data_IF_205795409844
#
_entry.id   IF_205795409844
#
_cell.length_a   1.000
_cell.length_b   1.000
_cell.length_c   1.000
_cell.angle_alpha   90.00
_cell.angle_beta   90.00
_cell.angle_gamma   90.00
#
_symmetry.space_group_name_H-M   'P 1'
#
loop_
_entity.id
_entity.type
_entity.pdbx_description
1 polymer ?
#
# COMPACT_ATOMS: atom_id res chain seq x y z
N UNK A 1 -3.49 -28.60 -2.14
CA UNK A 1 -2.40 -27.22 -2.66
C UNK A 1 -2.73 -25.63 -2.35
N UNK A 2 -3.68 -25.76 -2.40
CA UNK A 2 -4.47 -24.39 -2.15
C UNK A 2 -4.25 -23.70 -0.84
N UNK A 3 -4.48 -24.31 0.50
CA UNK A 3 -4.03 -24.18 1.96
C UNK A 3 -2.36 -24.50 1.98
N UNK A 4 -1.93 -24.34 1.51
CA UNK A 4 -0.14 -24.77 1.60
C UNK A 4 -0.02 -23.35 0.73
N UNK A 5 -0.98 -23.18 -0.49
CA UNK A 5 0.12 -21.98 -0.82
C UNK A 5 -0.94 -20.53 -0.05
N UNK A 6 -1.65 -20.55 0.56
CA UNK A 6 -2.07 -19.63 1.52
C UNK A 6 -1.20 -19.71 2.97
N UNK A 7 -1.12 -20.76 3.63
CA UNK A 7 -0.17 -20.43 4.42
C UNK A 7 0.72 -19.61 4.09
N UNK A 8 1.88 -20.18 3.26
CA UNK A 8 2.82 -20.11 2.52
C UNK A 8 2.81 -18.22 2.45
N UNK A 9 1.89 -17.87 1.70
CA UNK A 9 1.64 -16.11 1.41
C UNK A 9 1.49 -15.18 2.52
N UNK A 10 0.93 -15.91 3.73
CA UNK A 10 0.48 -15.75 5.04
C UNK A 10 2.14 -15.46 6.00
N UNK A 11 2.48 -16.71 5.52
CA UNK A 11 3.95 -16.67 6.67
C UNK A 11 5.15 -15.24 5.60
N UNK A 12 5.22 -15.59 4.46
CA UNK A 12 6.07 -14.22 3.55
C UNK A 12 5.27 -12.99 4.04
N UNK A 13 4.09 -12.59 4.22
CA UNK A 13 3.14 -11.61 4.72
C UNK A 13 3.56 -11.07 6.06
N UNK A 14 4.10 -11.96 6.83
CA UNK A 14 4.65 -12.06 8.48
C UNK A 14 5.49 -11.14 8.18
N UNK A 15 6.82 -11.75 7.16
CA UNK A 15 8.10 -11.35 7.21
C UNK A 15 7.96 -10.17 6.66
N UNK A 16 6.90 -9.80 5.78
CA UNK A 16 6.69 -8.44 5.02
C UNK A 16 6.52 -7.65 5.55
N UNK A 17 5.60 -7.92 6.79
CA UNK A 17 5.13 -6.61 7.45
C UNK A 17 5.92 -6.47 8.47
N UNK A 18 6.80 -6.82 9.29
CA UNK A 18 7.85 -6.81 10.19
C UNK A 18 9.18 -5.81 9.06
N UNK A 19 9.52 -6.79 8.24
CA UNK A 19 10.37 -5.25 7.61
C UNK A 19 9.90 -4.36 7.09
N UNK A 20 8.37 -4.02 7.16
CA UNK A 20 8.02 -2.99 6.66
C UNK A 20 7.30 -1.97 8.01
N UNK A 21 7.80 -2.74 9.17
CA UNK A 21 7.69 -2.26 10.30
C UNK A 21 9.21 -1.94 10.59
N UNK A 22 9.62 -2.14 10.78
CA UNK A 22 11.38 -1.97 10.26
C UNK A 22 11.74 -0.93 10.13
N UNK A 23 11.48 -0.75 8.47
CA UNK A 23 11.38 0.50 7.78
C UNK A 23 10.62 1.74 8.56
N UNK A 24 9.20 1.48 8.79
CA UNK A 24 8.95 2.37 9.05
C UNK A 24 9.22 3.05 10.45
N UNK A 25 9.81 2.51 11.23
CA UNK A 25 10.17 3.22 12.73
C UNK A 25 11.35 3.77 11.99
N UNK A 26 12.56 3.89 11.51
CA UNK A 26 13.45 3.98 10.59
C UNK A 26 12.96 5.12 9.83
N UNK A 27 12.15 5.02 9.34
CA UNK A 27 11.88 6.29 8.06
C UNK A 27 10.76 6.86 8.72
N UNK A 28 10.06 6.53 8.48
CA UNK A 28 8.53 6.94 8.70
C UNK A 28 8.27 7.21 10.19
N UNK A 29 8.62 6.96 11.36
CA UNK A 29 8.05 7.64 12.62
C UNK A 29 9.25 9.11 12.73
N UNK A 30 10.38 9.12 12.70
CA UNK A 30 10.82 10.41 12.54
C UNK A 30 10.24 11.59 11.75
N UNK A 31 9.19 11.21 10.66
CA UNK A 31 8.57 12.13 9.92
C UNK A 31 6.93 12.08 10.06
N UNK A 32 6.69 11.51 11.35
CA UNK A 32 5.35 11.53 11.94
C UNK A 32 5.45 12.29 13.14
N UNK A 33 6.98 11.79 14.25
CA UNK A 33 7.52 13.01 14.62
C UNK A 33 7.18 14.71 14.88
N UNK A 34 7.80 14.59 13.49
CA UNK A 34 8.22 16.45 12.78
C UNK A 34 7.07 16.89 12.59
N UNK A 35 5.91 15.98 11.95
CA UNK A 35 4.70 16.86 11.63
C UNK A 35 3.62 16.75 12.80
N UNK A 36 3.88 16.09 14.26
CA UNK A 36 3.45 16.47 15.35
C UNK A 36 4.07 17.51 15.79
N UNK A 37 5.07 17.82 15.82
CA UNK A 37 5.73 18.88 16.80
C UNK A 37 5.38 20.21 16.35
N UNK A 38 5.22 20.07 14.58
CA UNK A 38 4.77 20.95 14.22
C UNK A 38 3.35 21.70 14.16
N UNK A 39 2.48 20.71 14.37
CA UNK A 39 1.25 21.02 15.24
C UNK A 39 1.08 21.63 16.23
N UNK A 40 2.12 21.20 17.29
CA UNK A 40 1.95 21.89 18.52
C UNK A 40 1.84 23.19 18.39
N UNK A 41 3.52 23.30 17.49
CA UNK A 41 3.84 24.95 17.13
C UNK A 41 2.87 26.04 16.57
N UNK A 42 1.71 25.69 15.69
CA UNK A 42 1.09 25.93 15.01
C UNK A 42 0.05 26.16 16.09
N UNK A 43 -0.08 25.75 17.17
CA UNK A 43 -2.09 25.35 17.64
C UNK A 43 -1.16 26.38 18.85
N UNK A 44 0.13 27.64 19.13
CA UNK A 44 0.02 28.59 20.20
C UNK A 44 -0.02 29.83 19.66
N UNK A 45 -0.56 29.47 18.29
CA UNK A 45 -0.45 31.21 17.52
C UNK A 45 -2.47 30.95 17.10
N UNK A 46 -3.01 30.44 17.48
CA UNK A 46 -4.17 31.18 17.90
C UNK A 46 -5.05 30.78 19.36
N UNK A 47 -4.48 31.86 20.06
CA UNK A 47 -5.32 31.79 21.25
C UNK A 47 -3.78 32.38 22.60
N UNK A 48 -3.87 33.63 22.36
CA UNK A 48 -3.47 34.47 23.42
C UNK A 48 -4.25 34.30 24.26
N UNK A 49 -4.76 33.42 25.46
CA UNK A 49 -5.21 33.38 26.77
C UNK A 49 -5.39 32.20 27.79
N UNK A 50 -4.03 33.07 29.12
CA UNK A 50 -4.04 32.18 30.52
C UNK A 50 -3.04 31.21 30.45
N UNK A 51 -1.80 31.69 31.24
CA UNK A 51 -1.09 30.69 32.42
C UNK A 51 -2.08 29.92 33.18
N UNK A 52 -1.55 28.46 32.92
CA UNK A 52 -1.25 28.07 34.41
C UNK A 52 -0.27 26.77 34.50
N UNK A 53 0.27 27.19 35.43
CA UNK A 53 1.77 26.35 35.56
C UNK A 53 1.67 24.55 35.86
N UNK A 54 2.66 23.96 35.61
CA UNK A 54 2.78 22.42 36.02
C UNK A 54 2.33 22.03 37.09
N UNK A 55 1.83 20.47 36.78
CA UNK A 55 1.65 19.40 37.52
C UNK A 55 1.72 17.92 37.36
N UNK A 56 2.39 17.28 37.60
CA UNK A 56 3.15 16.03 37.37
C UNK A 56 1.75 15.03 37.89
N UNK A 57 0.84 14.87 37.20
CA UNK A 57 -0.41 13.26 36.96
C UNK A 57 -0.83 12.99 36.24
N UNK A 58 0.20 11.81 35.78
CA UNK A 58 -0.30 10.90 34.82
C UNK A 58 -1.00 9.38 34.91
N UNK A 59 -2.38 10.00 35.43
CA UNK A 59 -3.60 9.27 35.88
C UNK A 59 -4.85 9.10 35.19
N UNK A 60 -4.57 8.36 34.45
CA UNK A 60 -5.77 7.79 33.51
C UNK A 60 -7.36 9.05 33.16
N UNK A 61 -6.77 9.65 32.18
CA UNK A 61 -7.79 10.22 31.24
C UNK A 61 -8.33 9.42 30.94
N UNK A 62 -9.85 9.00 30.92
CA UNK A 62 -10.50 7.74 29.57
C UNK A 62 -11.29 8.23 28.36
N UNK A 63 -10.44 9.65 27.93
CA UNK A 63 -10.66 10.41 26.97
C UNK A 63 -8.89 10.05 25.95
N UNK A 64 -8.90 10.33 27.29
CA UNK A 64 -6.99 10.16 26.16
C UNK A 64 -6.48 9.01 25.18
N UNK A 65 -6.78 9.33 23.59
CA UNK A 65 -6.21 8.65 23.12
C UNK A 65 -5.31 7.51 23.14
N UNK A 66 -5.05 6.48 22.31
CA UNK A 66 -4.09 5.49 22.45
C UNK A 66 -2.90 6.00 22.16
N UNK A 67 -1.51 5.94 23.38
CA UNK A 67 -0.40 6.98 23.26
C UNK A 67 0.61 7.03 21.85
N UNK A 68 1.64 7.89 22.15
CA UNK A 68 2.41 7.99 20.81
C UNK A 68 3.31 6.70 20.73
N UNK A 69 3.46 6.51 21.83
CA UNK A 69 4.51 5.37 22.61
C UNK A 69 4.01 3.84 21.80
N UNK A 70 2.53 3.66 22.10
CA UNK A 70 2.01 2.83 21.86
C UNK A 70 1.75 2.39 20.27
N UNK A 71 1.27 3.88 19.83
CA UNK A 71 0.79 3.93 17.84
C UNK A 71 2.41 3.55 17.24
N UNK A 72 3.50 3.88 17.89
CA UNK A 72 5.08 4.00 16.98
C UNK A 72 6.02 2.44 17.63
N UNK A 73 5.24 1.81 18.64
CA UNK A 73 5.72 0.43 18.95
C UNK A 73 4.68 -0.63 18.60
N UNK A 74 4.03 -1.06 19.36
CA UNK A 74 3.39 -2.17 18.88
C UNK A 74 1.75 -1.90 18.52
N UNK A 75 1.76 -1.05 18.36
CA UNK A 75 0.48 -0.58 17.43
C UNK A 75 0.80 -0.62 16.01
N UNK A 76 1.92 0.17 15.67
CA UNK A 76 2.57 0.25 14.53
C UNK A 76 2.63 -1.23 13.84
N UNK A 77 3.62 -2.18 14.78
CA UNK A 77 4.05 -3.88 14.55
C UNK A 77 2.66 -4.21 14.41
N UNK A 78 1.79 -4.26 14.95
CA UNK A 78 0.34 -5.08 14.60
C UNK A 78 0.09 -4.75 13.65
N UNK A 79 -0.31 -3.36 13.28
CA UNK A 79 -0.68 -3.13 11.58
C UNK A 79 0.17 -3.39 10.43
N UNK A 80 1.28 -3.21 10.71
CA UNK A 80 2.36 -4.03 9.58
C UNK A 80 2.09 -5.15 9.14
N UNK A 81 1.98 -5.93 10.39
CA UNK A 81 1.78 -7.62 10.12
C UNK A 81 0.87 -8.02 9.90
N UNK A 82 -0.61 -7.44 10.23
CA UNK A 82 -1.69 -8.01 9.91
C UNK A 82 -1.95 -7.46 8.66
N UNK A 83 -1.90 -6.03 8.32
CA UNK A 83 -1.66 -5.59 6.88
C UNK A 83 -0.68 -6.54 6.00
N UNK A 84 0.73 -7.04 6.13
CA UNK A 84 1.16 -8.00 5.59
C UNK A 84 0.70 -9.54 5.08
N UNK A 85 0.18 -9.84 6.46
CA UNK A 85 -0.75 -11.35 6.24
C UNK A 85 -1.74 -11.11 5.71
N UNK A 86 -2.53 -10.34 5.88
CA UNK A 86 -3.78 -9.85 4.32
C UNK A 86 -3.41 -9.76 2.90
N UNK A 87 -2.31 -9.31 2.94
CA UNK A 87 -1.95 -9.11 1.69
C UNK A 87 -1.70 -10.24 0.88
N UNK A 88 -0.47 -10.44 1.72
CA UNK A 88 0.30 -12.36 1.79
C UNK A 88 -0.98 -13.33 1.16
N UNK A 89 -2.08 -13.72 1.83
CA UNK A 89 -3.10 -14.45 1.54
C UNK A 89 -3.78 -13.96 0.37
N UNK A 90 -4.16 -12.76 0.35
CA UNK A 90 -4.33 -11.75 -0.89
C UNK A 90 -3.85 -12.44 -2.27
N UNK A 91 -2.75 -11.94 -2.26
CA UNK A 91 -1.57 -12.71 -3.56
C UNK A 91 -1.83 -14.37 -3.54
N UNK A 92 -1.74 -14.98 -2.75
CA UNK A 92 -1.40 -16.18 -2.55
C UNK A 92 -2.92 -16.61 -3.38
N UNK A 93 -3.94 -16.27 -3.07
CA UNK A 93 -5.38 -16.71 -3.76
C UNK A 93 -5.41 -16.50 -4.98
N UNK A 94 -4.94 -15.37 -5.35
CA UNK A 94 -4.72 -14.43 -6.95
C UNK A 94 -4.00 -15.25 -7.71
N UNK A 95 -2.78 -15.67 -7.33
CA UNK A 95 -1.88 -16.35 -7.64
C UNK A 95 -2.49 -18.07 -8.41
N UNK A 96 -2.81 -18.59 -7.03
CA UNK A 96 -3.55 -19.72 -7.36
C UNK A 96 -5.01 -19.73 -8.23
N UNK A 97 -5.44 -18.70 -8.98
CA UNK A 97 -6.59 -18.34 -9.55
C UNK A 97 -5.63 -18.46 -10.91
N UNK A 98 -4.47 -17.68 -11.08
CA UNK A 98 -3.52 -17.20 -12.43
C UNK A 98 -3.23 -18.23 -13.11
N UNK A 99 -1.66 -18.78 -11.91
CA UNK A 99 -1.11 -20.37 -12.29
C UNK A 99 -1.42 -20.97 -13.28
N UNK A 100 -1.23 -21.22 -14.38
CA UNK A 100 -1.50 -22.70 -15.08
C UNK A 100 -3.00 -22.28 -16.04
N UNK A 101 -3.50 -21.64 -15.43
CA UNK A 101 -5.07 -21.13 -16.05
C UNK A 101 -5.26 -19.79 -17.24
N UNK A 102 -4.07 -18.86 -16.23
CA UNK A 102 -4.16 -17.61 -17.27
C UNK A 102 -2.26 -17.19 -17.37
N UNK A 103 -2.01 -18.04 -16.93
CA UNK A 103 -0.02 -17.41 -16.74
C UNK A 103 0.39 -19.30 -17.55
N UNK A 104 1.13 -18.77 -18.59
CA UNK A 104 2.12 -19.68 -18.83
C UNK A 104 3.60 -19.98 -18.63
N UNK A 105 3.59 -18.90 -17.85
CA UNK A 105 5.17 -18.19 -17.07
C UNK A 105 5.48 -19.25 -15.88
N UNK A 106 6.96 -19.22 -15.30
CA UNK A 106 6.92 -20.01 -14.20
C UNK A 106 6.83 -19.27 -13.04
N UNK A 107 6.16 -20.28 -12.17
CA UNK A 107 5.53 -19.66 -10.63
C UNK A 107 6.01 -18.38 -10.06
N UNK A 108 7.46 -18.03 -9.64
CA UNK A 108 8.54 -16.90 -9.57
C UNK A 108 7.96 -16.00 -10.61
N UNK A 109 7.90 -15.78 -12.02
CA UNK A 109 7.56 -15.08 -12.72
C UNK A 109 6.38 -14.27 -12.73
N UNK A 110 5.01 -15.15 -12.65
CA UNK A 110 3.84 -15.26 -12.27
C UNK A 110 3.77 -13.92 -10.90
N UNK A 111 4.47 -14.34 -9.65
CA UNK A 111 4.17 -13.98 -8.47
C UNK A 111 4.84 -12.33 -8.69
N UNK A 112 6.23 -13.11 -9.64
CA UNK A 112 6.51 -10.84 -9.73
C UNK A 112 5.63 -9.90 -10.38
N UNK A 113 5.21 -10.63 -11.53
CA UNK A 113 3.97 -9.78 -12.28
C UNK A 113 2.62 -9.30 -11.65
N UNK A 114 1.99 -10.27 -10.56
CA UNK A 114 0.86 -9.68 -9.81
C UNK A 114 1.38 -9.26 -8.97
N UNK A 115 2.24 -9.24 -8.04
CA UNK A 115 3.08 -8.26 -7.42
C UNK A 115 3.22 -7.20 -7.25
N UNK A 116 4.16 -6.78 -8.81
CA UNK A 116 4.48 -5.33 -9.35
C UNK A 116 2.67 -4.80 -10.10
N UNK A 117 2.11 -5.72 -10.86
CA UNK A 117 0.69 -5.09 -10.96
C UNK A 117 0.19 -4.62 -10.12
N UNK A 118 -0.13 -5.12 -8.96
CA UNK A 118 -0.89 -5.35 -7.42
C UNK A 118 -0.08 -3.91 -6.84
N UNK A 119 1.02 -3.41 -6.77
CA UNK A 119 1.61 -2.25 -6.32
C UNK A 119 1.14 -1.48 -7.42
N UNK A 120 1.55 -1.18 -8.70
CA UNK A 120 1.07 -0.42 -9.46
C UNK A 120 -0.63 0.08 -9.55
N UNK A 121 -1.57 -0.89 -9.73
CA UNK A 121 -2.57 -0.89 -9.27
C UNK A 121 -3.10 -0.56 -8.14
N UNK A 122 -2.32 -0.90 -6.59
CA UNK A 122 -3.26 -0.53 -5.59
C UNK A 122 -2.59 0.38 -4.84
N UNK A 123 -1.08 1.09 -5.30
CA UNK A 123 -0.51 1.81 -4.67
C UNK A 123 0.64 2.74 -4.96
N UNK A 124 0.95 2.91 -6.15
CA UNK A 124 1.29 3.95 -6.90
C UNK A 124 0.33 4.45 -7.32
N UNK A 125 -0.55 4.16 -8.50
CA UNK A 125 -1.39 5.09 -9.34
C UNK A 125 -2.73 5.69 -8.16
N UNK A 126 -3.12 5.06 -6.99
CA UNK A 126 -4.17 5.97 -6.09
C UNK A 126 -3.01 6.68 -5.17
N UNK A 127 -2.31 6.73 -4.97
CA UNK A 127 -0.74 7.65 -4.36
C UNK A 127 -0.39 8.62 -5.44
N UNK A 128 -0.05 8.60 -6.67
CA UNK A 128 0.11 9.68 -7.49
C UNK A 128 -1.18 10.39 -7.24
N UNK A 129 -2.63 10.49 -7.23
CA UNK A 129 -4.20 11.23 -7.63
C UNK A 129 -4.15 11.20 -6.48
N UNK A 130 -3.71 10.90 -5.22
CA UNK A 130 -4.16 11.07 -3.78
C UNK A 130 -3.37 10.91 -2.68
N UNK A 131 -2.43 11.68 -2.46
CA UNK A 131 -0.83 11.57 -1.92
C UNK A 131 -1.36 11.27 -0.23
N UNK A 132 -0.34 10.50 0.39
CA UNK A 132 -0.69 10.52 1.69
C UNK A 132 -0.12 11.80 2.17
N UNK A 133 -1.05 12.05 3.65
CA UNK A 133 -0.62 13.29 4.16
C UNK A 133 -0.30 13.14 5.53
N UNK A 134 0.26 13.55 6.40
CA UNK A 134 0.93 13.40 7.43
C UNK A 134 -0.11 13.79 8.32
N UNK A 135 0.38 13.34 9.71
CA UNK A 135 -0.67 14.26 10.81
C UNK A 135 -0.43 15.48 10.58
N UNK A 136 -1.41 16.65 11.58
CA UNK A 136 -1.38 18.04 11.42
C UNK A 136 -1.97 17.98 9.49
N UNK A 137 -1.96 17.56 8.52
CA UNK A 137 -2.22 17.45 7.38
C UNK A 137 -3.47 17.35 6.96
N UNK A 138 -4.61 17.95 7.09
CA UNK A 138 -6.51 17.45 6.67
C UNK A 138 -7.25 18.05 7.45
N UNK A 139 -8.65 17.95 6.87
CA UNK A 139 -9.98 18.44 7.97
C UNK A 139 -10.45 17.60 8.26
N UNK A 140 -11.11 17.54 9.39
CA UNK A 140 -12.13 16.45 10.00
C UNK A 140 -13.68 16.48 8.93
N UNK A 141 -13.77 17.52 8.36
CA UNK A 141 -15.53 17.22 7.88
C UNK A 141 -14.67 16.43 6.26
N UNK A 142 -13.36 16.97 5.73
CA UNK A 142 -13.29 16.20 4.72
C UNK A 142 -12.73 15.04 4.36
N UNK A 143 -12.90 13.93 5.76
CA UNK A 143 -12.35 12.65 5.98
C UNK A 143 -13.22 11.63 5.06
N UNK A 144 -14.74 12.06 5.10
CA UNK A 144 -15.01 11.24 4.27
C UNK A 144 -15.45 11.30 2.86
N UNK A 145 -14.81 12.35 1.92
CA UNK A 145 -14.99 12.17 0.43
C UNK A 145 -13.43 12.01 0.09
N UNK A 146 -12.24 12.02 0.91
CA UNK A 146 -10.97 11.77 0.77
C UNK A 146 -10.97 10.23 0.41
N UNK A 147 -11.56 9.78 1.64
CA UNK A 147 -11.65 8.10 1.82
C UNK A 147 -12.25 7.50 0.58
N UNK A 148 -13.88 8.34 -0.01
CA UNK A 148 -14.53 7.11 -0.70
C UNK A 148 -13.69 7.65 -2.47
N UNK A 149 -13.10 9.08 -2.52
CA UNK A 149 -12.55 9.29 -3.87
C UNK A 149 -11.01 8.38 -3.61
N UNK A 150 -10.27 8.04 -2.65
CA UNK A 150 -9.44 7.16 -2.33
C UNK A 150 -9.82 5.53 -3.06
N UNK A 151 -11.04 5.32 -2.76
CA UNK A 151 -11.48 3.67 -2.74
C UNK A 151 -11.68 3.62 -4.25
N UNK A 152 -12.52 4.76 -4.64
CA UNK A 152 -12.99 5.37 -6.32
C UNK A 152 -12.02 4.68 -7.25
N UNK A 153 -10.65 5.52 -6.88
CA UNK A 153 -9.74 5.59 -7.28
C UNK A 153 -8.99 4.46 -7.64
N UNK A 154 -8.78 3.47 -6.52
CA UNK A 154 -8.44 1.94 -6.65
C UNK A 154 -9.53 1.16 -6.59
N UNK A 155 -10.96 0.94 -6.86
CA UNK A 155 -11.31 0.51 -7.98
C UNK A 155 -11.19 0.53 -9.46
N UNK A 156 -11.64 2.20 -10.03
CA UNK A 156 -10.92 2.19 -11.48
C UNK A 156 -9.55 1.83 -12.02
N UNK A 157 -8.60 2.34 -10.43
CA UNK A 157 -7.31 1.58 -11.22
C UNK A 157 -7.05 -0.02 -11.28
N UNK A 158 -7.77 -0.67 -10.17
CA UNK A 158 -7.72 -2.35 -10.72
C UNK A 158 -8.72 -2.44 -11.75
N UNK A 159 -9.59 -2.27 -11.72
CA UNK A 159 -10.54 -2.18 -13.31
C UNK A 159 -10.14 -1.76 -14.56
N UNK A 160 -8.96 -0.45 -14.55
CA UNK A 160 -8.20 -0.55 -16.11
C UNK A 160 -7.10 -1.26 -16.10
N UNK A 161 -6.61 -2.09 -15.07
CA UNK A 161 -5.60 -3.15 -14.77
C UNK A 161 -5.98 -4.09 -15.50
N UNK A 162 -7.75 -4.73 -15.37
CA UNK A 162 -7.92 -6.17 -15.52
C UNK A 162 -8.13 -5.68 -17.10
N UNK A 163 -8.66 -4.99 -17.46
CA UNK A 163 -9.31 -4.28 -18.94
C UNK A 163 -8.17 -4.74 -19.88
N UNK A 164 -6.93 -3.61 -19.44
CA UNK A 164 -5.67 -3.51 -19.89
C UNK A 164 -4.21 -5.38 -20.09
N UNK A 165 -4.90 -6.13 -19.11
CA UNK A 165 -4.38 -7.70 -19.45
C UNK A 165 -6.05 -8.58 -20.51
N UNK A 166 -6.74 -8.00 -19.92
CA UNK A 166 -7.47 -8.36 -21.01
C UNK A 166 -7.46 -8.61 -22.62
N UNK A 167 -7.65 -6.75 -23.16
CA UNK A 167 -6.63 -6.42 -23.90
C UNK A 167 -5.29 -7.27 -24.55
N UNK A 168 -4.20 -7.46 -24.12
CA UNK A 168 -3.44 -7.87 -23.61
C UNK A 168 -3.84 -9.66 -24.54
N UNK A 169 -4.34 -10.41 -23.81
CA UNK A 169 -4.68 -11.51 -23.92
C UNK A 169 -5.27 -11.57 -25.08
N UNK A 170 -6.35 -10.98 -25.28
CA UNK A 170 -7.44 -11.12 -27.19
C UNK A 170 -6.00 -11.00 -27.74
N UNK A 171 -5.53 -9.70 -27.99
CA UNK A 171 -4.48 -8.93 -29.55
C UNK A 171 -3.40 -10.51 -29.66
N UNK A 172 -2.95 -11.23 -28.02
CA UNK A 172 -1.91 -12.16 -28.37
C UNK A 172 -1.85 -13.39 -29.66
N UNK A 173 -3.16 -13.75 -30.30
CA UNK A 173 -2.63 -14.68 -31.07
C UNK A 173 -2.91 -14.13 -31.70
N UNK A 174 -3.12 -12.83 -32.40
CA UNK A 174 -3.67 -12.08 -33.85
C UNK A 174 -2.10 -11.16 -34.10
N UNK A 175 -1.85 -11.08 -32.87
CA UNK A 175 -0.44 -9.81 -33.20
C UNK A 175 0.74 -10.34 -32.57
N UNK A 176 0.75 -11.23 -31.84
CA UNK A 176 2.27 -11.83 -30.81
C UNK A 176 2.33 -11.32 -29.43
N UNK A 177 2.68 -11.82 -28.55
CA UNK A 177 2.83 -11.30 -27.39
C UNK A 177 3.30 -9.79 -26.83
N UNK A 178 4.49 -10.09 -27.32
CA UNK A 178 5.33 -8.36 -27.14
C UNK A 178 3.87 -6.96 -27.27
N UNK A 179 3.82 -7.08 -28.68
CA UNK A 179 2.86 -5.72 -29.19
C UNK A 179 1.36 -6.23 -28.38
N UNK A 180 0.80 -7.40 -28.12
CA UNK A 180 -0.63 -7.29 -27.32
C UNK A 180 -0.45 -6.97 -26.26
N UNK A 181 0.98 -7.26 -25.22
CA UNK A 181 1.26 -6.79 -24.03
C UNK A 181 1.36 -4.97 -24.05
N UNK A 182 2.43 -4.66 -24.98
CA UNK A 182 2.39 -2.80 -25.12
C UNK A 182 0.97 -2.39 -25.03
N UNK A 183 0.23 -3.03 -25.90
CA UNK A 183 -1.09 -2.14 -26.14
C UNK A 183 -1.84 -2.29 -24.74
N UNK A 184 -1.92 -3.53 -24.47
CA UNK A 184 -2.49 -3.56 -22.79
C UNK A 184 -1.88 -2.80 -21.98
N UNK A 185 -0.58 -2.49 -21.69
CA UNK A 185 -0.30 -1.34 -21.15
C UNK A 185 -0.12 0.19 -21.32
N UNK A 186 -0.20 0.57 -22.78
CA UNK A 186 -0.90 1.31 -22.87
C UNK A 186 -2.94 1.97 -22.98
N UNK A 187 -3.42 0.67 -23.02
CA UNK A 187 -4.86 1.10 -22.52
C UNK A 187 -5.09 1.11 -20.91
N UNK A 188 -4.10 0.55 -20.19
CA UNK A 188 -4.35 0.53 -19.08
C UNK A 188 -3.48 2.36 -18.35
N UNK A 189 -2.37 3.28 -19.04
CA UNK A 189 -2.29 4.11 -18.95
C UNK A 189 -2.84 4.87 -19.36
N UNK A 190 -3.51 4.74 -20.81
CA UNK A 190 -4.91 5.94 -21.07
C UNK A 190 -6.22 5.91 -19.96
N UNK A 191 -6.34 4.62 -19.73
CA UNK A 191 -7.43 4.90 -18.97
C UNK A 191 -7.51 5.42 -17.25
N UNK A 192 -6.30 5.56 -16.68
CA UNK A 192 -5.74 5.80 -16.09
C UNK A 192 -5.68 6.84 -15.66
N UNK A 193 -4.95 7.72 -16.07
CA UNK A 193 -4.74 9.15 -17.46
C UNK A 193 -6.26 9.51 -17.44
N UNK A 194 -7.26 9.14 -18.01
CA UNK A 194 -8.24 9.95 -17.81
C UNK A 194 -9.16 9.82 -16.73
N UNK A 195 -9.20 8.43 -15.55
CA UNK A 195 -9.96 8.73 -14.84
C UNK A 195 -9.14 9.70 -13.54
N UNK A 196 -7.54 9.80 -14.10
CA UNK A 196 -6.98 11.30 -13.00
C UNK A 196 -7.46 12.53 -13.19
N UNK A 197 -8.05 12.47 -14.38
CA UNK A 197 -8.21 13.91 -15.33
C UNK A 197 -10.20 14.01 -14.64
N UNK A 198 -10.67 13.14 -14.90
CA UNK A 198 -12.42 13.33 -14.04
C UNK A 198 -12.40 13.29 -12.59
N UNK A 199 -11.05 12.75 -12.05
CA UNK A 199 -11.27 12.57 -11.17
C UNK A 199 -11.03 14.01 -10.20
N UNK A 200 -11.76 14.24 -9.03
CA UNK A 200 -11.93 16.17 -8.08
C UNK A 200 -9.87 15.89 -7.56
N UNK A 201 -10.31 17.18 -7.57
CA UNK A 201 -8.28 17.06 -7.03
C UNK A 201 -8.58 18.01 -5.76
N UNK A 202 -8.48 17.12 -4.75
CA UNK A 202 -8.40 17.38 -3.19
C UNK A 202 -7.40 18.24 -2.78
N UNK A 203 -6.99 19.49 -2.47
CA UNK A 203 -6.14 20.00 -1.69
C UNK A 203 -6.10 20.39 -0.51
N UNK A 204 -5.72 19.65 0.61
CA UNK A 204 -5.33 19.84 1.85
C UNK A 204 -4.30 20.85 2.05
N UNK A 205 -3.11 21.09 1.30
CA UNK A 205 -1.93 21.21 1.82
C UNK A 205 -1.95 22.93 1.23
N UNK A 206 -2.52 23.48 0.21
CA UNK A 206 -2.59 24.49 0.17
C UNK A 206 -3.15 25.17 1.30
N UNK A 207 -2.25 26.42 1.56
CA UNK A 207 -2.73 26.99 2.96
C UNK A 207 -2.39 26.68 4.45
N UNK A 208 -2.10 25.09 4.51
CA UNK A 208 -1.82 24.72 5.50
C UNK A 208 -0.49 25.02 6.50
N UNK A 209 0.35 26.09 5.45
CA UNK A 209 1.35 26.53 5.98
C UNK A 209 2.44 25.32 5.97
N UNK A 210 2.45 24.26 6.16
CA UNK A 210 2.89 22.77 6.30
C UNK A 210 4.06 22.94 5.23
N UNK A 211 5.72 22.74 5.95
CA UNK A 211 6.57 22.24 5.05
C UNK A 211 6.51 21.19 3.91
N UNK A 212 6.79 21.79 2.98
CA UNK A 212 7.36 21.09 1.62
C UNK A 212 8.05 20.00 1.52
N UNK A 213 9.12 20.04 2.48
CA UNK A 213 10.00 19.24 2.87
C UNK A 213 9.92 17.91 3.28
N UNK A 214 9.22 18.31 4.96
CA UNK A 214 8.86 17.07 6.02
C UNK A 214 7.44 16.60 5.08
N UNK A 215 6.87 17.42 4.31
CA UNK A 215 5.52 16.58 3.19
C UNK A 215 6.38 15.98 1.93
N UNK A 216 7.14 15.85 1.66
CA UNK A 216 7.73 15.36 0.63
C UNK A 216 8.42 14.11 1.26
N UNK A 217 9.26 14.35 2.48
CA UNK A 217 10.02 13.06 3.01
C UNK A 217 8.69 11.98 3.76
N UNK A 218 7.70 12.18 4.26
CA UNK A 218 6.53 11.66 4.53
C UNK A 218 5.88 10.94 3.39
N UNK A 219 5.67 11.80 2.29
CA UNK A 219 5.04 11.12 1.46
C UNK A 219 6.31 10.00 1.21
N UNK A 220 7.63 10.49 0.42
CA UNK A 220 7.97 8.88 0.46
C UNK A 220 8.36 8.18 1.00
N UNK A 221 8.18 8.40 2.36
CA UNK A 221 8.47 7.46 3.15
C UNK A 221 7.29 6.29 3.38
N UNK A 222 6.12 6.82 3.14
CA UNK A 222 5.00 6.24 3.30
C UNK A 222 4.64 5.29 2.00
N UNK A 223 5.27 5.88 0.71
CA UNK A 223 5.35 4.44 -0.56
C UNK A 223 6.08 3.46 -0.29
N UNK A 224 7.59 4.12 0.15
CA UNK A 224 8.53 3.26 0.33
C UNK A 224 8.26 2.27 1.37
N UNK A 225 7.65 2.55 3.01
CA UNK A 225 7.05 1.55 3.52
C UNK A 225 6.30 0.12 2.60
N UNK A 226 5.49 0.91 1.80
CA UNK A 226 4.43 -0.12 1.01
C UNK A 226 5.10 -0.66 -0.26
N UNK A 227 6.36 -0.05 -0.71
CA UNK A 227 6.78 -1.18 -1.95
C UNK A 227 7.86 -2.15 -1.12
N UNK A 228 8.55 -1.97 0.27
CA UNK A 228 8.94 -2.89 1.02
C UNK A 228 8.15 -4.15 1.11
N UNK A 229 6.89 -3.85 1.44
CA UNK A 229 5.90 -4.94 1.52
C UNK A 229 5.62 -5.63 0.32
N UNK A 230 5.07 -4.97 -1.13
CA UNK A 230 4.99 -5.35 -2.31
C UNK A 230 6.31 -6.31 -2.53
N UNK A 231 7.60 -5.40 -2.44
CA UNK A 231 9.21 -6.77 -3.09
C UNK A 231 8.69 -7.79 -2.26
N UNK A 232 8.91 -7.77 -1.07
CA UNK A 232 9.05 -9.19 -0.30
C UNK A 232 7.96 -10.02 -0.52
N UNK A 233 6.64 -9.82 -1.00
CA UNK A 233 5.34 -10.67 -1.26
C UNK A 233 6.03 -11.13 -2.26
N UNK A 234 6.02 -10.69 -3.48
CA UNK A 234 7.06 -10.30 -4.71
C UNK A 234 7.68 -11.70 -4.79
N UNK A 235 8.64 -11.52 -4.09
CA UNK A 235 9.96 -12.16 -3.94
C UNK A 235 10.15 -13.40 -3.32
N UNK A 236 9.44 -13.28 -2.13
CA UNK A 236 9.28 -14.41 -1.14
C UNK A 236 8.22 -15.18 -1.10
N UNK A 237 7.16 -14.66 -1.78
CA UNK A 237 6.39 -15.53 -2.04
C UNK A 237 6.50 -16.65 -3.43
N UNK A 238 6.95 -15.72 -4.45
CA UNK A 238 7.34 -16.58 -5.53
C UNK A 238 8.22 -17.76 -5.50
N UNK A 239 9.17 -17.47 -4.52
CA UNK A 239 10.20 -18.74 -4.33
C UNK A 239 9.46 -19.66 -3.54
N UNK A 240 8.69 -19.36 -2.26
CA UNK A 240 7.60 -20.00 -1.19
C UNK A 240 6.77 -20.68 -2.51
N UNK A 241 5.97 -20.20 -3.42
CA UNK A 241 5.04 -21.17 -4.60
C UNK A 241 5.49 -22.43 -5.51
N UNK A 242 6.95 -21.72 -5.90
CA UNK A 242 7.53 -22.09 -6.83
C UNK A 242 8.09 -24.02 -6.25
N UNK A 243 8.88 -23.55 -5.04
CA UNK A 243 8.67 -24.74 -4.20
C UNK A 243 7.74 -25.97 -3.76
N UNK A 244 6.01 -24.78 -3.53
CA UNK A 244 4.74 -25.92 -3.55
C UNK A 244 5.08 -27.42 -4.56
N UNK A 245 4.80 -26.02 -5.60
CA UNK A 245 4.54 -26.29 -6.90
C UNK A 245 5.22 -27.87 -7.49
N UNK A 246 6.77 -27.50 -7.29
CA UNK A 246 7.62 -28.50 -8.01
C UNK A 246 7.39 -29.73 -6.73
N UNK A 247 7.22 -29.56 -5.52
CA UNK A 247 7.72 -31.17 -4.51
C UNK A 247 5.52 -31.36 -5.08
N UNK A 248 4.42 -31.32 -5.44
CA UNK A 248 3.25 -31.63 -5.94
C UNK A 248 3.41 -32.05 -7.27
N UNK A 249 4.29 -31.85 -8.08
CA UNK A 249 4.55 -32.73 -9.40
C UNK A 249 5.06 -33.88 -8.91
N UNK A 250 6.16 -34.23 -7.79
CA UNK A 250 6.87 -34.99 -7.71
C UNK A 250 6.15 -36.09 -6.98
N UNK A 251 5.09 -35.55 -6.05
CA UNK A 251 4.30 -36.44 -5.53
C UNK A 251 3.39 -37.01 -6.39
N UNK A 252 2.87 -36.22 -7.50
CA UNK A 252 1.31 -37.08 -8.47
C UNK A 252 2.43 -38.06 -9.37
N UNK A 253 3.72 -38.28 -9.10
CA UNK A 253 4.54 -38.89 -10.29
C UNK A 253 4.85 -40.50 -9.57
N UNK A 254 4.85 -40.17 -8.13
CA UNK A 254 5.44 -41.46 -7.25
C UNK A 254 4.14 -42.48 -7.05
#
# INVERSE_FOLDING_TARGET
MMGQLLLRGMLVGILAGLLAFGFARVFGEPQVARAVALEGEGGHHHGEAEAGEHDHDAAHDPGAGISRGTQAGIGLLTGTTVYGVALGGVLALVFAGVQGRLSALRPRATVALLALGGFVALVLVPGLKYPANPPAVGSPETIGIRTATFFMMLLFSVGAMILGVMIARHLTAAHGAWTAWLVGIGAYVVLVALVMLMMPTLDEVSGSGFPAGTLWEFRLASLAIRAVVWAVLGIGFGIAAERVLARGNHQARA
#
